data_IF_079680193327
#
_entry.id   IF_079680193327
#
_cell.length_a   1.000
_cell.length_b   1.000
_cell.length_c   1.000
_cell.angle_alpha   90.00
_cell.angle_beta   90.00
_cell.angle_gamma   90.00
#
_symmetry.space_group_name_H-M   'P 1'
#
loop_
_entity.id
_entity.type
_entity.pdbx_description
1 polymer ?
#
# COMPACT_ATOMS: atom_id res chain seq x y z
N UNK A 1 2.97 13.46 -3.09
CA UNK A 1 2.28 14.58 -2.47
C UNK A 1 2.96 14.61 -0.85
N UNK A 2 2.72 15.17 -0.22
CA UNK A 2 2.90 15.04 1.40
C UNK A 2 1.91 16.01 2.55
N UNK A 3 1.00 14.92 3.05
CA UNK A 3 -0.07 15.22 4.42
C UNK A 3 0.78 15.53 5.38
N UNK A 4 0.19 17.05 5.62
CA UNK A 4 0.33 17.68 7.12
C UNK A 4 -0.35 16.69 7.90
N UNK A 5 0.61 16.64 9.34
CA UNK A 5 -0.58 16.23 10.27
C UNK A 5 -1.21 16.72 10.95
N UNK A 6 -1.86 17.77 9.83
CA UNK A 6 -3.34 18.42 10.76
C UNK A 6 -4.34 18.26 9.95
N UNK A 7 -3.73 17.51 8.87
CA UNK A 7 -4.98 17.09 7.76
C UNK A 7 -5.40 15.48 8.19
N UNK A 8 -6.72 15.18 8.42
CA UNK A 8 -6.89 14.02 8.81
C UNK A 8 -7.40 13.35 6.84
N UNK A 9 -7.16 11.83 6.76
CA UNK A 9 -7.76 11.07 5.68
C UNK A 9 -9.33 10.70 6.32
N UNK A 10 -10.28 10.16 5.87
CA UNK A 10 -11.15 9.29 5.87
C UNK A 10 -10.72 8.04 6.86
N UNK A 11 -9.50 7.66 6.47
CA UNK A 11 -9.25 6.23 7.36
C UNK A 11 -9.45 6.39 9.00
N UNK A 12 -8.39 7.74 9.13
CA UNK A 12 -8.40 8.49 10.60
C UNK A 12 -9.40 8.61 11.07
N UNK A 13 -10.56 9.00 10.08
CA UNK A 13 -11.60 8.96 10.94
C UNK A 13 -12.57 8.27 11.42
N UNK A 14 -12.42 7.20 10.19
CA UNK A 14 -13.60 6.07 10.63
C UNK A 14 -13.29 4.90 11.62
N UNK A 15 -11.66 5.20 11.39
CA UNK A 15 -11.19 4.32 12.56
C UNK A 15 -11.16 4.29 14.09
N UNK A 16 -11.73 5.46 14.40
CA UNK A 16 -12.35 6.76 15.70
C UNK A 16 -13.55 5.81 16.03
N UNK A 17 -14.46 5.53 14.40
CA UNK A 17 -15.83 5.07 15.04
C UNK A 17 -15.74 3.83 14.86
N UNK A 18 -14.59 2.94 14.94
CA UNK A 18 -14.68 1.47 14.96
C UNK A 18 -14.98 0.49 14.19
N UNK A 19 -15.00 1.39 12.22
CA UNK A 19 -14.49 0.48 11.24
C UNK A 19 -13.26 0.06 10.77
N UNK A 20 -12.96 -1.21 10.41
CA UNK A 20 -12.08 -1.68 10.21
C UNK A 20 -11.55 -1.07 8.84
N UNK A 21 -9.95 -0.84 8.46
CA UNK A 21 -9.67 0.27 7.15
C UNK A 21 -9.07 -0.40 6.79
N UNK A 22 -9.32 -0.58 5.48
CA UNK A 22 -8.51 -1.50 4.29
C UNK A 22 -7.73 0.03 2.97
N UNK A 23 -6.77 -0.56 2.95
CA UNK A 23 -6.73 0.06 1.28
C UNK A 23 -5.84 -1.18 0.11
N UNK A 24 -6.23 -1.30 -0.66
CA UNK A 24 -5.85 -2.02 -1.42
C UNK A 24 -5.50 -0.70 -3.16
N UNK A 25 -4.04 -1.05 -3.59
CA UNK A 25 -3.89 -0.02 -4.77
C UNK A 25 -3.03 1.29 -4.39
N UNK A 26 -3.00 2.36 -5.14
CA UNK A 26 -1.89 2.82 -5.35
C UNK A 26 -2.26 4.06 -4.06
N UNK A 27 -0.93 4.52 -3.12
CA UNK A 27 -1.10 5.71 -2.93
C UNK A 27 -0.63 6.87 -2.79
N UNK A 28 0.63 6.92 -3.58
CA UNK A 28 1.41 8.46 -3.63
C UNK A 28 1.13 9.37 -3.10
N UNK A 29 0.70 9.41 -1.63
CA UNK A 29 1.21 10.51 -0.90
C UNK A 29 1.84 10.70 0.14
N UNK A 30 3.49 10.09 -0.28
CA UNK A 30 4.38 10.89 -0.11
C UNK A 30 5.64 10.49 -0.85
N UNK A 31 6.85 11.69 -0.27
CA UNK A 31 7.69 11.82 -0.89
C UNK A 31 8.86 10.92 -0.51
N UNK A 32 8.45 9.87 0.71
CA UNK A 32 9.50 9.17 1.22
C UNK A 32 8.99 7.33 0.35
N UNK A 33 9.81 6.46 -0.72
CA UNK A 33 9.06 5.90 -0.82
C UNK A 33 10.33 4.49 -1.12
N UNK A 34 11.53 4.69 0.09
CA UNK A 34 12.31 3.94 0.49
C UNK A 34 12.19 3.04 1.83
N UNK A 35 12.70 1.62 1.29
CA UNK A 35 12.10 0.86 2.65
C UNK A 35 12.64 1.56 3.89
N UNK A 36 13.52 1.81 3.69
CA UNK A 36 14.55 2.21 5.45
C UNK A 36 13.90 3.84 5.26
N UNK A 37 13.08 4.41 4.89
CA UNK A 37 13.04 5.64 4.46
C UNK A 37 11.99 5.82 5.83
N UNK A 38 11.48 7.10 6.18
CA UNK A 38 10.42 7.68 7.13
C UNK A 38 8.75 7.23 6.52
N UNK A 39 8.02 6.61 7.35
CA UNK A 39 7.00 5.93 7.16
C UNK A 39 5.95 6.50 7.46
N UNK A 40 5.77 7.64 8.01
CA UNK A 40 5.31 8.55 9.03
C UNK A 40 3.91 9.19 8.29
N UNK A 41 3.74 8.69 6.58
CA UNK A 41 2.67 9.29 5.61
C UNK A 41 2.53 8.11 5.06
N UNK A 42 2.98 7.06 5.06
CA UNK A 42 2.27 6.01 4.27
C UNK A 42 0.98 5.54 4.69
N UNK A 43 0.42 4.05 4.24
CA UNK A 43 -1.37 4.22 4.27
C UNK A 43 -1.73 3.93 5.76
N UNK A 44 -0.62 2.94 6.55
CA UNK A 44 -0.73 2.37 7.88
C UNK A 44 -0.21 3.42 8.90
N UNK A 45 -0.04 4.40 8.44
CA UNK A 45 0.20 5.57 9.59
C UNK A 45 -1.02 6.43 9.23
N UNK A 46 -1.31 6.63 8.02
CA UNK A 46 -2.43 7.19 7.69
C UNK A 46 -4.01 6.62 7.98
N UNK A 47 -3.91 6.35 9.17
CA UNK A 47 -5.54 5.40 9.39
C UNK A 47 -5.90 4.07 8.76
N UNK A 48 -5.28 3.68 7.62
CA UNK A 48 -5.80 1.83 7.50
C UNK A 48 -4.93 0.97 8.26
N UNK A 49 -5.59 0.01 8.70
CA UNK A 49 -4.92 -1.46 9.40
C UNK A 49 -4.70 -2.42 8.63
N UNK A 50 -5.05 -2.42 7.31
CA UNK A 50 -4.29 -3.32 6.05
C UNK A 50 -3.68 -2.47 4.96
N UNK A 51 -2.71 -3.01 4.20
CA UNK A 51 -2.25 -2.37 3.06
C UNK A 51 -1.79 -3.14 2.12
N UNK A 52 -2.07 -2.98 0.79
CA UNK A 52 -1.53 -3.42 -0.41
C UNK A 52 -1.68 -3.23 -1.77
N UNK A 53 -0.38 -2.61 -1.80
CA UNK A 53 -0.35 -1.56 -3.29
C UNK A 53 1.01 -0.85 -3.21
N UNK A 54 1.50 0.00 -4.29
CA UNK A 54 1.72 0.97 -4.74
C UNK A 54 2.39 2.06 -3.69
N UNK A 55 3.58 2.48 -3.06
CA UNK A 55 3.82 3.63 -2.46
C UNK A 55 3.84 4.66 -3.54
N UNK A 56 4.57 4.92 -4.49
CA UNK A 56 5.23 5.51 -5.40
C UNK A 56 4.10 5.84 -6.32
N UNK A 57 4.67 6.85 -7.05
CA UNK A 57 3.48 7.58 -8.39
C UNK A 57 2.89 6.79 -9.58
N UNK A 58 3.61 5.88 -9.81
CA UNK A 58 3.58 4.99 -10.62
C UNK A 58 4.41 3.40 -10.79
N UNK A 59 3.97 2.20 -11.90
CA UNK A 59 4.62 1.43 -11.56
C UNK A 59 4.51 0.44 -13.02
N UNK A 60 5.49 -0.71 -12.67
CA UNK A 60 4.75 -1.58 -13.78
C UNK A 60 3.37 -2.62 -13.78
N UNK A 61 2.69 -3.31 -14.46
CA UNK A 61 1.81 -4.30 -13.69
C UNK A 61 2.33 -5.34 -13.57
N UNK A 62 3.35 -5.93 -14.03
CA UNK A 62 3.94 -7.01 -13.88
C UNK A 62 5.36 -6.97 -12.83
N UNK A 63 6.05 -6.23 -12.41
CA UNK A 63 7.02 -5.23 -11.52
C UNK A 63 6.97 -4.02 -10.44
N UNK A 64 5.82 -3.48 -10.01
CA UNK A 64 5.60 -2.68 -9.38
C UNK A 64 6.79 -2.02 -8.38
N UNK A 65 7.58 -1.19 -8.55
CA UNK A 65 8.52 -0.65 -8.30
C UNK A 65 8.75 -0.54 -6.55
N UNK A 66 7.43 -0.34 -5.93
CA UNK A 66 7.01 0.40 -4.52
C UNK A 66 6.45 -0.88 -3.97
N UNK A 67 6.09 -2.06 -4.79
CA UNK A 67 4.90 -2.83 -4.32
C UNK A 67 5.15 -3.19 -2.52
N UNK A 68 4.15 -3.21 -1.62
CA UNK A 68 4.07 -2.92 -0.41
C UNK A 68 2.80 -3.67 0.54
N UNK A 69 3.05 -4.25 1.00
CA UNK A 69 2.51 -5.60 1.97
C UNK A 69 2.58 -4.87 3.31
N UNK A 70 1.86 -3.91 3.59
CA UNK A 70 1.40 -3.34 5.21
C UNK A 70 2.39 -2.24 5.17
N UNK A 71 3.57 -2.37 6.14
CA UNK A 71 4.64 -1.31 6.05
C UNK A 71 6.06 -1.78 5.00
N UNK A 72 6.26 -3.15 4.90
CA UNK A 72 7.39 -4.08 3.99
C UNK A 72 7.04 -4.23 2.49
N UNK A 73 8.40 -3.57 1.87
CA UNK A 73 8.08 -3.53 0.10
C UNK A 73 8.49 -5.21 0.49
N UNK A 74 7.89 -5.14 -0.99
CA UNK A 74 8.06 -6.82 -1.34
C UNK A 74 7.88 -6.81 -3.04
N UNK A 75 8.59 -8.11 -3.12
CA UNK A 75 8.97 -8.16 -4.70
C UNK A 75 7.59 -9.66 -4.97
N UNK A 76 7.14 -8.84 -6.11
CA UNK A 76 6.37 -9.94 -7.25
C UNK A 76 6.30 -11.37 -7.64
N UNK A 77 8.41 -11.24 -7.24
CA UNK A 77 8.85 -12.71 -7.30
C UNK A 77 8.83 -13.26 -6.02
N UNK A 78 9.65 -12.84 -5.19
CA UNK A 78 9.77 -13.55 -3.81
C UNK A 78 8.77 -13.00 -2.86
N UNK A 79 7.40 -12.77 -2.67
CA UNK A 79 6.65 -12.10 -1.67
C UNK A 79 5.99 -13.46 -1.39
N UNK A 80 6.70 -14.52 -0.35
CA UNK A 80 5.45 -15.19 0.11
C UNK A 80 4.11 -14.90 0.49
N UNK A 81 3.77 -14.14 0.87
CA UNK A 81 2.58 -13.53 1.33
C UNK A 81 1.90 -13.75 -0.32
N UNK A 82 2.05 -13.69 -1.17
CA UNK A 82 1.01 -13.58 -2.14
C UNK A 82 1.95 -14.23 -3.59
N UNK A 83 1.13 -15.30 -4.08
CA UNK A 83 1.95 -16.43 -5.34
C UNK A 83 0.68 -16.12 -6.44
N UNK A 84 0.82 -15.70 -7.30
CA UNK A 84 0.05 -15.79 -8.85
C UNK A 84 -0.55 -17.19 -8.59
N UNK A 85 -1.90 -17.73 -8.96
CA UNK A 85 -2.69 -18.78 -8.93
C UNK A 85 -2.45 -19.59 -10.33
N UNK A 86 -1.82 -18.41 -10.95
CA UNK A 86 -1.94 -19.02 -12.50
C UNK A 86 -0.86 -18.31 -13.10
N UNK A 87 0.20 -18.31 -13.88
CA UNK A 87 0.99 -17.45 -14.78
C UNK A 87 1.71 -16.18 -14.37
N UNK A 88 2.38 -15.26 -14.73
CA UNK A 88 2.84 -14.09 -14.16
C UNK A 88 2.35 -13.42 -13.60
N UNK A 89 3.06 -12.66 -12.10
CA UNK A 89 2.32 -11.68 -11.70
C UNK A 89 1.77 -10.53 -12.27
N UNK A 90 0.46 -10.06 -11.84
CA UNK A 90 -0.39 -9.05 -12.64
C UNK A 90 -0.72 -8.54 -11.59
N UNK A 91 -0.56 -6.98 -11.73
CA UNK A 91 -0.39 -6.20 -10.40
C UNK A 91 -2.12 -6.08 -10.27
N UNK A 92 -3.32 -6.16 -11.11
CA UNK A 92 -4.61 -5.65 -10.87
C UNK A 92 -4.98 -7.23 -10.43
N UNK A 93 -4.43 -8.32 -10.76
CA UNK A 93 -5.44 -9.33 -10.18
C UNK A 93 -5.09 -9.61 -8.54
N UNK A 94 -3.60 -8.99 -8.37
CA UNK A 94 -3.11 -9.33 -6.92
C UNK A 94 -4.06 -8.03 -6.19
N UNK A 95 -4.50 -6.58 -6.77
CA UNK A 95 -5.15 -5.90 -5.55
C UNK A 95 -6.72 -6.66 -5.41
N UNK A 96 -7.08 -7.63 -6.70
CA UNK A 96 -8.02 -7.56 -6.57
C UNK A 96 -8.44 -9.37 -5.17
N UNK A 97 -7.17 -9.49 -5.08
CA UNK A 97 -7.40 -10.67 -4.58
C UNK A 97 -6.96 -10.42 -2.70
N UNK A 98 -6.57 -8.76 -2.99
CA UNK A 98 -6.25 -8.07 -1.40
C UNK A 98 -7.71 -7.60 -1.54
N UNK A 99 -8.44 -7.26 -2.10
CA UNK A 99 -9.76 -6.54 -1.84
C UNK A 99 -10.93 -6.58 -1.16
#
# INVERSE_FOLDING_TARGET
GDLNKNVRTIAEVLKGAGYATYMAGKWHVTPHIKPEGPKYNWPRQRGFDRFYGTIHGAGSFFDPNSLTRENTQVSPLTDEGYQPKSGPYYYTDAINDHA
#
